data_IF_394379580732
#
_entry.id   IF_394379580732
#
_cell.length_a   1.000
_cell.length_b   1.000
_cell.length_c   1.000
_cell.angle_alpha   90.00
_cell.angle_beta   90.00
_cell.angle_gamma   90.00
#
_symmetry.space_group_name_H-M   'P 1'
#
loop_
_entity.id
_entity.type
_entity.pdbx_description
1 polymer ?
#
# COMPACT_ATOMS: atom_id res chain seq x y z
N UNK A 1 15.65 -66.81 -35.94
CA UNK A 1 15.97 -67.77 -34.95
C UNK A 1 16.19 -66.83 -33.48
N UNK A 2 15.09 -67.63 -32.89
CA UNK A 2 15.06 -66.79 -31.10
C UNK A 2 14.33 -66.01 -30.88
N UNK A 3 13.43 -65.98 -30.62
CA UNK A 3 12.47 -65.30 -29.49
C UNK A 3 12.68 -65.56 -27.74
N UNK A 4 12.06 -65.21 -26.98
CA UNK A 4 12.03 -63.91 -25.98
C UNK A 4 12.77 -64.30 -24.64
N UNK A 5 13.08 -63.26 -23.92
CA UNK A 5 12.99 -62.96 -22.19
C UNK A 5 11.83 -62.57 -21.81
N UNK A 6 10.88 -62.77 -21.05
CA UNK A 6 9.41 -63.00 -20.29
C UNK A 6 9.89 -62.06 -19.19
N UNK A 7 9.36 -61.61 -18.25
CA UNK A 7 7.76 -61.26 -17.22
C UNK A 7 8.21 -60.18 -16.21
N UNK A 8 7.15 -59.59 -15.88
CA UNK A 8 6.15 -60.15 -15.05
C UNK A 8 5.85 -58.68 -14.62
N UNK A 9 4.22 -58.31 -15.00
CA UNK A 9 3.30 -57.89 -14.13
C UNK A 9 3.21 -57.05 -12.92
N UNK A 10 2.98 -56.37 -12.24
CA UNK A 10 2.27 -56.12 -10.70
C UNK A 10 1.42 -54.96 -10.92
N UNK A 11 -0.35 -55.79 -10.63
CA UNK A 11 -1.54 -55.39 -11.02
C UNK A 11 -1.63 -54.42 -9.54
N UNK A 12 -2.24 -53.53 -9.18
CA UNK A 12 -2.59 -53.16 -8.23
C UNK A 12 -3.95 -51.60 -8.56
N UNK A 13 -5.38 -52.20 -7.99
CA UNK A 13 -6.13 -51.41 -8.42
C UNK A 13 -6.45 -50.51 -6.88
N UNK A 14 -7.64 -49.34 -6.73
CA UNK A 14 -8.26 -48.64 -5.47
C UNK A 14 -6.68 -47.97 -4.62
N UNK A 15 -7.49 -46.76 -4.43
CA UNK A 15 -8.76 -46.15 -4.63
C UNK A 15 -7.96 -44.44 -5.06
N UNK A 16 -9.04 -43.18 -5.16
CA UNK A 16 -8.34 -41.84 -5.21
C UNK A 16 -9.16 -41.19 -3.57
N UNK A 17 -7.74 -41.08 -3.18
CA UNK A 17 -7.59 -40.79 -1.62
C UNK A 17 -7.45 -39.19 -1.64
N UNK A 18 -8.90 -38.87 -1.05
CA UNK A 18 -9.14 -37.74 -0.64
C UNK A 18 -8.98 -35.96 -1.71
N UNK A 19 -10.09 -35.81 -1.93
CA UNK A 19 -10.17 -34.05 -2.57
C UNK A 19 -9.61 -33.73 -1.16
N UNK A 20 -8.56 -32.59 -0.95
CA UNK A 20 -8.08 -31.58 0.02
C UNK A 20 -9.13 -30.39 -0.27
N UNK A 21 -10.27 -30.84 0.33
CA UNK A 21 -10.80 -29.59 0.35
C UNK A 21 -10.25 -28.05 0.87
N UNK A 22 -10.25 -27.56 -0.43
CA UNK A 22 -9.54 -25.89 -0.19
C UNK A 22 -10.65 -25.40 0.20
N UNK A 23 -10.84 -25.39 1.30
CA UNK A 23 -11.88 -24.14 1.90
C UNK A 23 -11.06 -23.08 1.47
N UNK A 24 -12.34 -22.33 0.38
CA UNK A 24 -12.20 -21.08 -0.07
C UNK A 24 -12.65 -20.41 0.90
N UNK A 25 -12.67 -19.87 1.84
CA UNK A 25 -13.11 -18.97 2.75
C UNK A 25 -12.59 -17.35 2.79
N UNK A 26 -12.51 -17.65 0.98
CA UNK A 26 -12.20 -15.72 1.05
C UNK A 26 -13.73 -15.41 0.68
N UNK A 27 -14.52 -14.18 1.17
CA UNK A 27 -15.23 -13.24 1.36
C UNK A 27 -14.88 -12.61 0.23
N UNK A 28 -15.10 -12.77 -0.78
CA UNK A 28 -14.91 -11.78 -1.56
C UNK A 28 -16.30 -10.78 -2.00
N UNK A 29 -16.61 -10.05 -0.96
CA UNK A 29 -17.76 -8.92 -0.82
C UNK A 29 -17.78 -8.49 -2.76
N UNK A 30 -18.76 -8.26 -3.69
CA UNK A 30 -19.12 -7.60 -5.00
C UNK A 30 -17.73 -6.31 -4.71
N UNK A 31 -17.67 -5.86 -5.82
CA UNK A 31 -16.99 -4.39 -5.55
C UNK A 31 -18.13 -3.44 -5.14
N UNK A 32 -19.37 -4.10 -6.05
CA UNK A 32 -20.64 -3.37 -6.12
C UNK A 32 -20.81 -2.95 -4.16
N UNK A 33 -20.91 -4.23 -3.45
CA UNK A 33 -21.58 -4.43 -2.34
C UNK A 33 -20.27 -3.33 -1.39
N UNK A 34 -19.16 -3.24 -1.93
CA UNK A 34 -18.13 -2.57 -1.00
C UNK A 34 -18.37 -1.71 -1.26
N UNK A 35 -18.58 -0.47 -2.37
CA UNK A 35 -18.71 0.25 -2.98
C UNK A 35 -20.21 1.08 -1.97
N UNK A 36 -21.41 0.03 -1.74
CA UNK A 36 -22.60 0.53 -1.22
C UNK A 36 -22.01 0.84 0.30
N UNK A 37 -21.40 -0.21 1.03
CA UNK A 37 -20.87 0.11 2.25
C UNK A 37 -20.28 1.15 2.24
N UNK A 38 -19.52 1.80 1.83
CA UNK A 38 -18.58 2.57 1.65
C UNK A 38 -19.38 4.04 1.58
N UNK A 39 -20.47 4.39 0.81
CA UNK A 39 -21.21 5.24 0.47
C UNK A 39 -22.11 5.51 1.87
N UNK A 40 -22.29 4.51 2.53
CA UNK A 40 -23.46 4.29 3.76
C UNK A 40 -22.75 5.09 4.94
N UNK A 41 -21.43 4.40 5.04
CA UNK A 41 -20.58 4.67 6.16
C UNK A 41 -20.24 6.24 6.22
N UNK A 42 -19.83 6.54 5.30
CA UNK A 42 -19.43 7.68 4.81
C UNK A 42 -20.63 8.74 4.77
N UNK A 43 -22.08 8.23 4.31
CA UNK A 43 -23.52 9.45 5.06
C UNK A 43 -23.50 9.08 6.50
N UNK A 44 -23.00 8.21 7.14
CA UNK A 44 -23.62 8.07 8.68
C UNK A 44 -22.52 8.53 9.35
N UNK A 45 -21.32 8.72 9.22
CA UNK A 45 -20.47 9.75 10.00
C UNK A 45 -20.15 10.58 9.22
N UNK A 46 -20.96 11.41 8.21
CA UNK A 46 -20.34 12.40 8.07
C UNK A 46 -20.82 13.41 9.03
N UNK A 47 -20.31 14.69 9.50
CA UNK A 47 -19.95 15.97 10.24
C UNK A 47 -20.00 17.19 9.67
N UNK A 48 -20.52 18.19 9.93
CA UNK A 48 -20.28 19.99 9.29
C UNK A 48 -19.37 20.50 10.37
N UNK A 49 -18.67 21.01 10.30
CA UNK A 49 -17.29 21.78 11.03
C UNK A 49 -18.59 23.56 10.38
N UNK A 50 -18.01 24.14 11.75
CA UNK A 50 -18.29 25.23 11.85
C UNK A 50 -18.07 26.25 10.40
N UNK A 51 -17.93 25.72 9.35
CA UNK A 51 -17.38 26.43 8.00
C UNK A 51 -18.20 25.91 6.88
N UNK A 52 -19.28 25.08 7.88
CA UNK A 52 -20.05 24.04 6.80
C UNK A 52 -18.92 22.99 5.77
N UNK A 53 -18.00 22.42 6.14
CA UNK A 53 -17.19 21.39 5.16
C UNK A 53 -17.66 20.02 5.95
N UNK A 54 -17.76 19.61 5.33
CA UNK A 54 -18.47 18.04 5.27
C UNK A 54 -17.05 17.42 5.98
N UNK A 55 -16.80 16.35 6.83
CA UNK A 55 -15.99 15.49 7.72
C UNK A 55 -16.28 14.10 7.47
N UNK A 56 -15.95 13.23 7.21
CA UNK A 56 -16.46 11.87 6.89
C UNK A 56 -14.97 11.29 7.68
N UNK A 57 -15.24 10.01 8.03
CA UNK A 57 -14.20 8.93 9.27
C UNK A 57 -13.84 8.37 8.12
N UNK A 58 -11.69 8.14 7.62
CA UNK A 58 -11.06 7.58 7.07
C UNK A 58 -11.60 6.04 7.14
N UNK A 59 -11.53 5.71 5.62
CA UNK A 59 -12.25 3.89 5.85
C UNK A 59 -11.56 3.23 5.74
N UNK A 60 -11.34 2.73 7.10
CA UNK A 60 -9.67 1.83 7.80
C UNK A 60 -10.66 0.33 7.88
N UNK A 61 -9.85 -0.36 6.85
CA UNK A 61 -9.98 -1.96 7.07
C UNK A 61 -10.07 -2.64 8.52
N UNK A 62 -9.92 -2.31 9.67
CA UNK A 62 -9.77 -2.86 10.98
C UNK A 62 -8.40 -2.70 11.19
N UNK A 63 -7.08 -3.14 10.04
CA UNK A 63 -5.85 -3.85 10.66
C UNK A 63 -5.62 -2.83 11.15
N UNK A 64 -5.66 -1.63 11.77
CA UNK A 64 -5.02 -0.77 12.11
C UNK A 64 -4.25 -0.82 13.00
N UNK A 65 -4.41 -1.82 13.92
CA UNK A 65 -3.75 -2.11 15.27
C UNK A 65 -2.45 -3.16 14.82
N UNK A 66 -2.21 -3.35 13.82
CA UNK A 66 -1.05 -4.38 13.43
C UNK A 66 -0.23 -3.03 12.42
N UNK A 67 -0.35 -2.00 12.62
CA UNK A 67 0.42 -1.26 11.21
C UNK A 67 1.60 -0.15 12.37
N UNK A 68 2.82 -0.89 12.58
CA UNK A 68 3.59 0.17 13.78
C UNK A 68 3.76 1.29 12.81
N UNK A 69 4.16 2.05 14.29
CA UNK A 69 4.79 3.82 13.72
C UNK A 69 6.31 3.14 13.54
N UNK A 70 6.47 3.59 12.52
CA UNK A 70 8.12 3.55 12.10
C UNK A 70 8.54 5.12 11.83
N UNK A 71 8.75 6.22 12.69
CA UNK A 71 8.89 7.74 11.63
C UNK A 71 10.32 7.75 11.48
N UNK A 72 11.94 6.59 12.05
CA UNK A 72 13.40 6.23 12.16
C UNK A 72 13.17 5.86 10.87
N UNK A 73 12.82 4.70 10.87
CA UNK A 73 13.15 4.16 9.52
C UNK A 73 12.21 4.81 7.77
N UNK A 74 11.05 5.46 8.36
CA UNK A 74 10.56 6.45 6.78
C UNK A 74 11.57 8.03 6.84
N UNK A 75 12.12 7.94 7.57
CA UNK A 75 13.17 9.04 7.83
C UNK A 75 14.50 8.19 7.23
N UNK A 76 15.61 7.65 7.39
CA UNK A 76 16.31 6.66 6.96
C UNK A 76 16.33 6.43 5.46
N UNK A 77 14.98 5.97 4.75
CA UNK A 77 14.60 5.64 3.86
C UNK A 77 14.86 7.11 3.14
N UNK A 78 13.60 8.05 3.05
CA UNK A 78 13.76 9.08 2.92
C UNK A 78 15.50 9.91 2.22
N UNK A 79 16.02 10.02 3.67
CA UNK A 79 17.47 10.13 3.26
C UNK A 79 18.29 9.34 2.45
N UNK A 80 18.18 7.99 2.12
CA UNK A 80 19.15 7.23 1.40
C UNK A 80 18.58 7.33 0.02
N UNK A 81 17.38 7.86 -0.25
CA UNK A 81 16.33 8.02 -1.69
C UNK A 81 16.79 9.49 -2.21
N UNK A 82 17.04 10.44 -1.25
CA UNK A 82 18.15 11.73 -1.80
C UNK A 82 19.48 11.86 -2.03
N UNK A 83 19.95 11.25 -1.01
CA UNK A 83 21.16 10.61 -1.04
C UNK A 83 22.24 9.77 -2.39
N UNK A 84 21.15 8.90 -2.77
CA UNK A 84 21.40 7.88 -3.50
C UNK A 84 21.80 8.03 -5.42
N UNK A 85 21.35 9.39 -5.51
CA UNK A 85 20.99 9.57 -6.68
C UNK A 85 22.26 11.05 -7.37
N UNK A 86 23.10 10.67 -8.38
CA UNK A 86 23.56 11.54 -8.82
C UNK A 86 23.27 13.11 -9.59
N UNK A 87 22.20 12.96 -9.62
CA UNK A 87 21.14 14.24 -10.14
C UNK A 87 20.38 15.11 -9.25
N UNK A 88 21.39 15.09 -7.78
CA UNK A 88 20.88 15.18 -6.66
C UNK A 88 19.97 16.92 -6.49
N UNK A 89 20.64 17.58 -7.19
CA UNK A 89 20.35 19.27 -7.02
C UNK A 89 18.91 19.85 -7.86
N UNK A 90 18.83 18.99 -8.90
CA UNK A 90 17.52 18.94 -9.82
C UNK A 90 16.88 18.30 -8.77
N UNK A 91 16.81 17.02 -8.60
CA UNK A 91 16.05 16.50 -7.89
C UNK A 91 14.92 17.27 -6.31
N UNK A 92 15.84 17.78 -5.86
CA UNK A 92 16.08 18.69 -4.68
C UNK A 92 15.01 19.72 -5.05
N UNK A 93 15.51 20.78 -6.21
CA UNK A 93 14.52 21.71 -6.38
C UNK A 93 13.32 21.29 -6.86
N UNK A 94 13.03 20.28 -7.99
CA UNK A 94 11.61 19.60 -8.38
C UNK A 94 10.91 18.78 -6.98
N UNK A 95 11.38 18.29 -5.61
CA UNK A 95 10.98 17.46 -4.95
C UNK A 95 10.49 18.80 -3.97
N UNK A 96 11.13 19.96 -3.88
CA UNK A 96 10.86 21.23 -3.01
C UNK A 96 9.16 21.37 -3.91
N UNK A 97 9.33 22.07 -5.07
CA UNK A 97 8.47 22.79 -6.02
C UNK A 97 6.98 22.11 -6.24
N UNK A 98 7.28 20.99 -5.56
CA UNK A 98 6.17 19.70 -5.78
C UNK A 98 5.22 19.44 -4.46
N UNK A 99 6.02 19.98 -3.13
CA UNK A 99 5.79 20.08 -1.95
C UNK A 99 5.47 21.53 -1.70
N UNK A 100 5.59 22.26 -2.22
CA UNK A 100 5.12 23.49 -2.14
C UNK A 100 3.86 24.24 -2.91
N UNK A 101 3.74 23.09 -4.02
CA UNK A 101 2.61 23.99 -4.69
C UNK A 101 1.56 22.70 -4.22
N UNK A 102 1.52 21.44 -3.50
CA UNK A 102 0.56 20.73 -2.74
C UNK A 102 0.20 21.56 -1.82
N UNK A 103 1.50 22.05 -0.81
CA UNK A 103 1.03 23.05 0.42
C UNK A 103 0.40 24.08 0.01
N UNK A 104 0.30 25.15 -1.23
CA UNK A 104 -0.42 26.38 -1.65
C UNK A 104 -1.50 25.64 -2.07
N UNK A 105 -1.55 24.10 -2.62
CA UNK A 105 -3.50 24.14 -3.02
C UNK A 105 -3.80 23.49 -1.94
N UNK A 106 -3.25 23.26 -0.36
CA UNK A 106 -4.12 22.86 0.47
C UNK A 106 -4.41 21.35 0.67
N UNK A 107 -3.42 20.58 -0.39
CA UNK A 107 -3.51 19.33 -0.51
C UNK A 107 -2.47 18.61 0.84
N UNK A 108 -1.94 19.18 1.56
CA UNK A 108 -0.99 18.68 2.53
C UNK A 108 -0.57 20.26 3.55
N UNK A 109 -0.85 19.75 4.86
CA UNK A 109 -0.50 20.95 5.88
C UNK A 109 0.62 20.41 6.62
N UNK A 110 1.45 21.68 7.47
CA UNK A 110 2.72 21.42 7.95
C UNK A 110 2.24 20.54 9.40
N UNK A 111 3.12 19.55 9.45
CA UNK A 111 2.76 18.75 10.90
C UNK A 111 3.20 19.41 11.69
N UNK A 112 2.54 19.74 12.64
CA UNK A 112 2.89 20.79 13.92
C UNK A 112 3.74 19.45 15.36
N UNK A 113 4.99 20.23 15.09
CA UNK A 113 5.79 19.73 16.19
C UNK A 113 5.36 19.47 17.81
N UNK A 114 4.48 20.65 18.27
CA UNK A 114 4.43 20.68 19.36
C UNK A 114 2.66 19.89 19.83
N UNK A 115 1.83 19.78 18.78
CA UNK A 115 0.47 19.31 18.99
C UNK A 115 0.62 17.72 19.58
N UNK A 116 -0.18 17.48 19.86
CA UNK A 116 -0.64 15.82 20.48
C UNK A 116 -1.13 15.17 18.91
N UNK A 117 -0.54 14.44 18.26
CA UNK A 117 -2.01 13.76 17.23
C UNK A 117 -3.28 13.89 18.01
N UNK A 118 -4.23 13.92 17.11
CA UNK A 118 -5.32 13.30 17.23
C UNK A 118 -5.73 11.76 16.65
N UNK A 119 -5.52 11.25 17.30
CA UNK A 119 -5.73 9.40 16.84
C UNK A 119 -4.52 9.18 16.59
N UNK A 120 -4.39 8.08 15.32
CA UNK A 120 -2.81 7.47 15.29
C UNK A 120 -2.08 7.92 14.13
N UNK A 121 -0.70 7.85 14.31
CA UNK A 121 0.20 8.77 13.73
C UNK A 121 0.79 7.67 12.78
N UNK A 122 0.77 7.76 11.29
CA UNK A 122 1.64 6.57 11.23
C UNK A 122 2.67 7.96 10.05
N UNK A 123 3.72 6.96 9.39
CA UNK A 123 4.34 7.30 8.61
C UNK A 123 4.82 6.88 7.37
N UNK A 124 4.71 7.85 6.06
CA UNK A 124 4.81 6.65 5.23
C UNK A 124 6.33 7.28 4.07
N UNK A 125 6.94 6.37 3.61
CA UNK A 125 7.79 6.69 3.09
C UNK A 125 8.22 7.34 1.16
N UNK A 126 8.38 8.51 1.11
CA UNK A 126 8.03 8.86 -0.07
C UNK A 126 9.42 7.98 -1.19
N UNK A 127 8.86 7.68 -2.54
CA UNK A 127 9.37 7.48 -3.47
C UNK A 127 9.67 7.90 -4.70
N UNK A 128 10.27 8.57 -5.45
CA UNK A 128 10.59 9.06 -6.31
C UNK A 128 10.66 8.35 -7.76
N UNK A 129 9.53 8.61 -8.70
CA UNK A 129 9.71 7.84 -9.78
C UNK A 129 9.84 9.13 -11.02
N UNK A 130 10.93 8.87 -12.08
CA UNK A 130 11.41 10.00 -12.71
C UNK A 130 10.72 8.82 -14.28
N UNK A 131 10.55 9.57 -15.48
CA UNK A 131 10.24 8.79 -16.61
C UNK A 131 10.23 9.82 -17.73
N UNK A 132 11.40 10.10 -18.12
CA UNK A 132 12.03 10.92 -19.11
C UNK A 132 11.04 11.47 -20.41
N UNK A 133 10.18 10.03 -20.57
CA UNK A 133 10.06 9.85 -21.74
C UNK A 133 7.57 10.51 -21.84
N UNK A 134 7.39 11.13 -20.89
CA UNK A 134 6.17 11.26 -20.71
C UNK A 134 5.92 13.00 -20.93
N UNK A 135 5.17 13.47 -21.52
CA UNK A 135 5.61 14.88 -21.97
C UNK A 135 4.75 16.00 -20.80
N UNK A 136 4.01 15.29 -20.24
CA UNK A 136 3.22 15.86 -18.74
C UNK A 136 3.65 15.84 -17.56
N UNK A 137 4.50 14.77 -16.92
CA UNK A 137 4.97 14.58 -15.72
C UNK A 137 5.90 13.34 -15.79
N UNK A 138 7.20 13.76 -16.23
CA UNK A 138 8.30 13.16 -16.04
C UNK A 138 8.57 12.99 -15.01
N UNK A 139 8.02 13.65 -13.71
CA UNK A 139 8.52 13.44 -12.30
C UNK A 139 7.59 13.46 -11.16
N UNK A 140 7.68 12.37 -10.67
CA UNK A 140 6.25 12.14 -9.61
C UNK A 140 6.74 11.76 -8.28
N UNK A 141 6.58 12.43 -7.20
CA UNK A 141 6.69 12.00 -5.63
C UNK A 141 5.52 10.90 -5.79
N UNK A 142 5.70 9.39 -4.80
CA UNK A 142 4.90 8.25 -4.84
C UNK A 142 4.80 8.30 -3.59
N UNK A 143 3.36 8.16 -2.59
CA UNK A 143 3.79 7.11 -1.31
C UNK A 143 3.63 5.91 -1.21
N UNK A 144 4.79 5.47 -0.37
CA UNK A 144 5.48 4.25 -0.74
C UNK A 144 4.71 3.09 0.02
N UNK A 145 3.38 2.50 0.18
CA UNK A 145 3.09 2.10 1.45
C UNK A 145 3.03 0.58 1.41
N UNK A 146 4.20 0.45 0.99
CA UNK A 146 4.31 -1.34 0.62
C UNK A 146 6.04 -1.70 1.48
N UNK A 147 6.10 -0.26 1.76
CA UNK A 147 7.48 -0.67 3.19
C UNK A 147 7.23 -1.20 4.35
N UNK A 148 7.17 -2.46 4.24
CA UNK A 148 7.02 -3.51 5.24
C UNK A 148 7.92 -3.93 6.36
N UNK A 149 8.16 -3.93 7.48
CA UNK A 149 9.50 -3.79 8.76
C UNK A 149 9.86 -5.99 8.50
N UNK A 150 9.61 -6.19 7.70
CA UNK A 150 10.23 -7.77 7.37
C UNK A 150 11.70 -7.97 7.50
N UNK A 151 12.59 -6.69 7.07
CA UNK A 151 13.63 -6.53 6.97
C UNK A 151 14.27 -6.35 8.21
N UNK A 152 13.85 -6.72 9.66
CA UNK A 152 14.82 -6.41 10.69
C UNK A 152 15.02 -8.02 11.23
N UNK A 153 15.90 -8.38 10.71
CA UNK A 153 16.92 -9.49 11.09
C UNK A 153 18.15 -8.61 11.45
#
# INVERSE_FOLDING_TARGET
MAAPSTFSTNTGSHAPDSQQQIVSSAHTDSIDSFDQRLITTNKTTAILDKENKIHVSFPFNGKKSTLHKNPSMALTQLKSQIEAKPTFALFRERYNDITQQQLKFGCIDQASKNKKPIGSQYYIPHQVVVKPDFSTTNFRIVLDASFHKENEQ
#
